data_IF_367774249485
#
_entry.id   IF_367774249485
#
_cell.length_a   1.000
_cell.length_b   1.000
_cell.length_c   1.000
_cell.angle_alpha   90.00
_cell.angle_beta   90.00
_cell.angle_gamma   90.00
#
_symmetry.space_group_name_H-M   'P 1'
#
loop_
_entity.id
_entity.type
_entity.pdbx_description
1 polymer ?
#
# COMPACT_ATOMS: atom_id res chain seq x y z
N UNK A 1 -8.03 34.63 -10.30
CA UNK A 1 -9.05 33.85 -10.01
C UNK A 1 -8.92 33.71 -8.45
N UNK A 2 -7.56 33.56 -7.77
CA UNK A 2 -7.02 33.15 -6.33
C UNK A 2 -7.80 34.27 -5.50
N UNK A 3 -8.18 35.09 -5.59
CA UNK A 3 -8.69 35.62 -4.32
C UNK A 3 -9.83 35.41 -3.86
N UNK A 4 -11.13 34.57 -5.24
CA UNK A 4 -12.10 34.44 -4.06
C UNK A 4 -12.19 32.83 -3.24
N UNK A 5 -11.28 32.48 -2.81
CA UNK A 5 -10.81 31.40 -2.10
C UNK A 5 -10.95 31.77 -0.52
N UNK A 6 -10.64 33.18 -0.16
CA UNK A 6 -9.97 33.71 0.93
C UNK A 6 -11.46 33.99 1.62
N UNK A 7 -11.34 32.92 2.78
CA UNK A 7 -12.34 33.12 3.85
C UNK A 7 -12.98 32.02 3.46
N UNK A 8 -12.61 30.99 2.56
CA UNK A 8 -13.11 29.44 2.95
C UNK A 8 -12.62 28.85 3.51
N UNK A 9 -13.78 27.61 3.68
CA UNK A 9 -13.33 26.18 4.40
C UNK A 9 -12.63 25.56 3.93
N UNK A 10 -11.48 24.70 3.89
CA UNK A 10 -10.64 23.63 4.01
C UNK A 10 -10.23 22.81 4.88
N UNK A 11 -10.24 21.30 4.34
CA UNK A 11 -9.97 20.15 5.38
C UNK A 11 -8.42 19.92 5.09
N UNK A 12 -7.89 20.27 6.35
CA UNK A 12 -6.35 19.63 6.06
C UNK A 12 -6.20 18.03 7.02
N UNK A 13 -5.54 17.63 5.84
CA UNK A 13 -5.26 16.01 6.85
C UNK A 13 -4.01 15.84 6.75
N UNK A 14 -3.42 15.30 8.10
CA UNK A 14 -1.96 15.19 8.50
C UNK A 14 -2.15 13.60 9.03
N UNK A 15 -1.18 12.75 8.15
CA UNK A 15 -1.12 11.45 8.28
C UNK A 15 -0.61 11.09 10.21
N UNK A 16 -0.30 12.36 11.14
CA UNK A 16 0.16 12.11 12.07
C UNK A 16 -1.13 12.49 13.48
N UNK A 17 -1.57 13.49 12.88
CA UNK A 17 -2.67 14.32 13.74
C UNK A 17 -4.15 14.12 13.38
N UNK A 18 -4.48 13.72 12.09
CA UNK A 18 -5.75 13.67 11.97
C UNK A 18 -5.77 14.61 11.00
N UNK A 19 -7.00 14.93 11.25
CA UNK A 19 -8.42 16.25 10.11
C UNK A 19 -8.95 17.12 10.93
N UNK A 20 -8.39 18.33 10.71
CA UNK A 20 -8.52 19.71 10.97
C UNK A 20 -9.62 20.43 10.00
N UNK A 21 -10.33 20.97 10.42
CA UNK A 21 -11.22 22.29 9.55
C UNK A 21 -10.29 23.42 9.99
N UNK A 22 -9.88 24.09 8.68
CA UNK A 22 -9.00 24.94 8.62
C UNK A 22 -9.61 26.44 7.56
N UNK A 23 -9.35 28.00 7.97
CA UNK A 23 -10.28 28.92 7.49
C UNK A 23 -9.28 29.72 6.69
N UNK A 24 -8.72 29.65 5.24
CA UNK A 24 -8.09 30.81 4.52
C UNK A 24 -8.30 32.08 4.68
N UNK A 25 -7.10 32.20 5.18
CA UNK A 25 -6.78 34.00 5.77
C UNK A 25 -6.51 34.71 4.33
N UNK A 26 -5.41 34.21 3.97
CA UNK A 26 -4.48 35.02 2.86
C UNK A 26 -3.99 33.65 1.76
N UNK A 27 -3.95 34.71 -0.02
CA UNK A 27 -2.81 33.84 -0.59
C UNK A 27 -1.93 34.67 -1.26
N UNK A 28 -1.13 34.50 -1.34
CA UNK A 28 0.01 35.71 -2.08
C UNK A 28 1.22 34.81 -2.68
N UNK A 29 1.55 35.08 -3.87
CA UNK A 29 2.73 34.21 -4.64
C UNK A 29 2.59 32.88 -4.15
N UNK A 30 1.97 32.06 -4.18
CA UNK A 30 1.87 30.59 -4.13
C UNK A 30 1.44 30.27 -2.89
N UNK A 31 1.60 30.88 -1.93
CA UNK A 31 1.41 30.72 -0.40
C UNK A 31 0.30 30.79 0.20
N UNK A 32 -0.26 29.59 1.06
CA UNK A 32 -2.08 30.28 1.40
C UNK A 32 -1.41 29.90 2.65
N UNK A 33 -1.61 31.39 3.48
CA UNK A 33 -1.53 30.99 5.08
C UNK A 33 -3.11 30.55 5.33
N UNK A 34 -3.40 29.92 6.38
CA UNK A 34 -4.61 29.67 7.08
C UNK A 34 -4.84 29.13 8.59
N UNK A 35 -6.01 29.45 9.24
CA UNK A 35 -5.75 29.73 10.52
C UNK A 35 -7.16 28.07 11.19
N UNK A 36 -6.24 27.46 11.79
CA UNK A 36 -6.91 25.99 12.14
C UNK A 36 -7.67 26.43 12.92
N UNK A 37 -9.36 25.92 12.96
CA UNK A 37 -10.56 25.65 13.22
C UNK A 37 -10.46 24.76 14.69
N UNK A 38 -10.68 23.62 14.45
CA UNK A 38 -11.18 22.80 14.91
C UNK A 38 -10.70 21.49 14.28
N UNK A 39 -10.40 20.30 15.56
CA UNK A 39 -10.36 19.02 14.94
C UNK A 39 -11.09 18.10 14.82
N UNK A 40 -11.51 17.93 13.10
CA UNK A 40 -12.48 16.54 12.76
C UNK A 40 -12.57 15.83 12.99
N UNK A 41 -11.30 14.73 12.98
CA UNK A 41 -11.26 13.84 13.08
C UNK A 41 -10.06 13.18 13.62
N UNK A 42 -9.57 12.66 14.91
CA UNK A 42 -8.57 11.98 14.99
C UNK A 42 -7.92 10.71 13.76
N UNK A 43 -6.38 10.54 14.57
CA UNK A 43 -5.39 9.61 13.49
C UNK A 43 -6.62 8.53 13.88
N UNK A 44 -6.63 7.71 12.88
CA UNK A 44 -6.83 6.39 13.25
C UNK A 44 -6.15 5.19 13.14
N UNK A 45 -6.20 4.34 13.93
CA UNK A 45 -5.28 3.22 13.89
C UNK A 45 -5.80 2.03 12.99
N UNK A 46 -5.99 1.74 12.10
CA UNK A 46 -5.99 0.79 10.67
C UNK A 46 -5.43 -0.41 11.04
N UNK A 47 -6.16 -1.61 10.84
CA UNK A 47 -5.54 -2.88 10.76
C UNK A 47 -3.90 -3.14 9.62
N UNK A 48 -3.00 -3.25 9.77
CA UNK A 48 -1.27 -2.87 9.49
C UNK A 48 -1.63 -3.87 8.06
N UNK A 49 -1.76 -3.44 7.26
CA UNK A 49 -1.78 -4.18 6.04
C UNK A 49 -0.73 -3.63 4.94
N UNK A 50 0.07 -4.78 4.86
CA UNK A 50 0.95 -4.63 4.00
C UNK A 50 0.61 -5.44 2.40
N UNK A 51 1.18 -4.76 1.18
CA UNK A 51 1.35 -5.41 0.03
C UNK A 51 2.89 -5.32 -0.53
N UNK A 52 3.36 -6.77 -0.34
CA UNK A 52 4.65 -6.92 -1.07
C UNK A 52 4.44 -7.58 -2.42
N UNK A 53 4.63 -6.65 -3.46
CA UNK A 53 4.56 -7.19 -5.01
C UNK A 53 5.61 -6.96 -5.68
N UNK A 54 5.46 -7.62 -6.95
CA UNK A 54 6.33 -7.35 -8.11
C UNK A 54 5.98 -6.09 -8.95
N UNK A 55 6.99 -5.31 -9.41
CA UNK A 55 6.58 -4.36 -10.53
C UNK A 55 5.94 -4.74 -11.52
N UNK A 56 5.13 -3.87 -11.67
CA UNK A 56 4.48 -4.19 -13.14
C UNK A 56 4.71 -3.25 -14.48
N UNK A 57 3.83 -3.04 -15.25
CA UNK A 57 3.99 -2.38 -16.15
C UNK A 57 3.26 -0.82 -15.80
N UNK A 58 3.73 0.47 -15.84
CA UNK A 58 3.10 1.50 -15.47
C UNK A 58 1.88 1.30 -15.05
N UNK A 59 1.07 1.81 -16.21
CA UNK A 59 -0.58 1.81 -16.33
C UNK A 59 -1.15 0.56 -15.90
N UNK A 60 -0.53 -0.61 -15.10
CA UNK A 60 -1.42 -1.52 -14.46
C UNK A 60 -0.94 -1.40 -13.14
N UNK A 61 0.15 -0.75 -12.90
CA UNK A 61 1.17 -0.57 -11.24
C UNK A 61 0.37 0.69 -10.98
N UNK A 62 -0.02 1.82 -11.76
CA UNK A 62 -1.06 3.03 -11.17
C UNK A 62 -2.22 2.45 -10.79
N UNK A 63 -2.66 1.32 -11.18
CA UNK A 63 -4.37 0.93 -10.73
C UNK A 63 -4.12 0.46 -9.83
N UNK A 64 -2.90 -0.60 -9.72
CA UNK A 64 -3.15 -1.72 -8.42
C UNK A 64 -2.97 -0.75 -7.20
N UNK A 65 -1.87 0.23 -7.49
CA UNK A 65 -1.39 1.18 -5.74
C UNK A 65 -2.88 1.87 -5.77
N UNK A 66 -3.36 2.67 -6.72
CA UNK A 66 -4.72 3.14 -6.17
C UNK A 66 -5.30 2.18 -5.80
N UNK A 67 -5.89 1.34 -6.11
CA UNK A 67 -7.25 0.80 -5.46
C UNK A 67 -6.48 0.33 -4.46
N UNK A 68 -5.34 -0.80 -4.33
CA UNK A 68 -5.11 -1.40 -2.83
C UNK A 68 -4.76 0.41 -1.87
N UNK A 69 -4.68 0.92 -2.17
CA UNK A 69 -4.05 2.53 -1.36
C UNK A 69 -5.81 2.52 -0.47
N UNK A 70 -6.75 2.37 -1.69
CA UNK A 70 -8.42 2.67 -1.03
C UNK A 70 -9.12 1.40 -0.66
N UNK A 71 -8.96 0.40 -0.82
CA UNK A 71 -8.57 -0.59 0.04
C UNK A 71 -8.12 -1.40 1.72
N UNK A 72 -7.22 -0.12 1.50
CA UNK A 72 -6.93 0.10 3.32
C UNK A 72 -5.16 -0.35 3.24
N UNK A 73 -4.57 -0.74 2.74
CA UNK A 73 -3.51 -1.09 2.43
C UNK A 73 -2.54 0.33 3.07
N UNK A 74 -1.91 0.02 3.96
CA UNK A 74 -0.74 0.73 4.90
C UNK A 74 0.92 0.79 4.39
N UNK A 75 1.23 -0.33 3.82
CA UNK A 75 3.02 -0.21 3.41
C UNK A 75 2.87 -1.22 1.61
N UNK A 76 3.47 -0.42 0.75
CA UNK A 76 3.69 -0.77 -0.43
C UNK A 76 5.09 -1.28 -0.42
N UNK A 77 5.60 -2.57 -0.46
CA UNK A 77 7.04 -2.91 -0.53
C UNK A 77 7.41 -3.78 -1.99
N UNK A 78 7.75 -3.10 -2.55
CA UNK A 78 8.40 -3.52 -4.18
C UNK A 78 9.64 -4.44 -4.20
N UNK A 79 9.40 -5.60 -4.58
CA UNK A 79 10.22 -6.74 -4.45
C UNK A 79 10.34 -7.06 -6.22
N UNK A 80 11.91 -7.09 -6.66
CA UNK A 80 12.33 -7.50 -7.51
C UNK A 80 12.93 -9.20 -7.49
N UNK A 81 11.58 -9.76 -7.89
CA UNK A 81 12.14 -11.09 -8.18
C UNK A 81 12.67 -11.71 -9.52
N UNK A 82 13.18 -13.07 -9.81
CA UNK A 82 13.98 -13.38 -10.71
C UNK A 82 13.27 -13.38 -11.89
N UNK A 83 11.95 -13.50 -12.20
CA UNK A 83 11.45 -13.26 -13.38
C UNK A 83 10.44 -11.64 -13.33
N UNK A 84 10.75 -10.94 -12.42
CA UNK A 84 10.14 -9.71 -12.66
C UNK A 84 10.87 -8.99 -14.08
N UNK A 85 9.88 -8.27 -14.95
CA UNK A 85 10.37 -8.08 -16.08
C UNK A 85 10.36 -6.63 -16.08
N UNK A 86 10.10 -5.90 -14.81
CA UNK A 86 9.86 -3.94 -14.93
C UNK A 86 10.68 -4.18 -13.64
N UNK A 87 12.29 -3.39 -14.03
CA UNK A 87 13.19 -3.36 -12.64
C UNK A 87 13.53 -2.02 -12.14
N UNK A 88 12.51 -1.30 -12.73
CA UNK A 88 12.81 0.27 -12.41
C UNK A 88 11.55 1.25 -11.90
N UNK A 89 11.28 1.43 -10.89
CA UNK A 89 9.90 1.60 -10.17
C UNK A 89 10.09 3.76 -10.23
N UNK A 90 9.20 4.71 -11.14
CA UNK A 90 9.54 5.65 -10.97
C UNK A 90 8.55 5.50 -9.47
N UNK A 91 9.26 5.73 -8.11
CA UNK A 91 8.56 6.05 -6.77
C UNK A 91 7.55 7.84 -6.62
N UNK A 92 8.38 8.29 -7.25
CA UNK A 92 7.58 9.65 -7.00
C UNK A 92 6.40 9.58 -7.66
N UNK A 93 6.01 8.60 -8.87
CA UNK A 93 4.91 8.89 -9.81
C UNK A 93 3.92 8.42 -8.58
N UNK A 94 4.34 7.28 -8.30
CA UNK A 94 3.65 6.05 -7.35
C UNK A 94 3.41 6.71 -5.75
N UNK A 95 4.11 7.63 -5.51
CA UNK A 95 4.18 7.85 -3.94
C UNK A 95 2.55 9.55 -4.48
N UNK A 96 2.63 10.02 -5.25
CA UNK A 96 1.82 10.98 -5.86
C UNK A 96 0.33 10.32 -5.92
N UNK A 97 0.38 8.75 -6.87
CA UNK A 97 -0.95 7.98 -7.02
C UNK A 97 -1.99 7.90 -5.21
N UNK A 98 -0.54 7.21 -4.86
CA UNK A 98 -0.66 7.02 -2.73
C UNK A 98 -1.94 8.41 -2.24
N UNK A 99 -1.26 9.09 -2.65
CA UNK A 99 -1.37 10.69 -2.00
C UNK A 99 -2.85 10.69 -2.70
N UNK A 100 -3.11 11.22 -4.03
CA UNK A 100 -4.24 11.06 -4.52
C UNK A 100 -5.67 10.03 -4.58
N UNK A 101 -4.90 9.07 -4.28
CA UNK A 101 -5.68 8.15 -3.59
C UNK A 101 -6.82 7.89 -2.19
N UNK A 102 -5.38 8.27 -1.46
CA UNK A 102 -5.93 8.53 0.12
C UNK A 102 -6.80 9.93 0.46
N UNK A 103 -6.52 10.59 -0.53
CA UNK A 103 -7.83 12.16 -0.50
C UNK A 103 -8.78 11.21 -0.90
N UNK A 104 -8.70 10.96 -1.99
CA UNK A 104 -9.75 10.36 -2.89
C UNK A 104 -11.38 9.20 -2.07
N UNK A 105 -10.17 8.32 -1.32
CA UNK A 105 -10.74 7.35 -0.04
C UNK A 105 -10.73 7.81 0.88
N UNK A 106 -11.08 9.10 1.52
CA UNK A 106 -10.87 10.13 2.62
C UNK A 106 -10.29 9.29 3.54
N UNK A 107 -9.15 8.74 3.27
CA UNK A 107 -8.14 8.34 4.34
C UNK A 107 -7.54 9.19 5.14
N UNK A 108 -7.46 9.14 6.29
CA UNK A 108 -6.31 9.98 7.02
C UNK A 108 -5.08 9.13 7.17
N UNK A 109 -4.96 8.17 7.45
CA UNK A 109 -3.33 7.47 7.34
C UNK A 109 -2.66 7.63 5.52
N UNK A 110 -1.94 8.31 5.49
CA UNK A 110 -0.90 7.92 3.76
C UNK A 110 0.09 6.93 3.84
N UNK A 111 -0.23 5.44 3.22
CA UNK A 111 0.43 4.51 2.82
C UNK A 111 1.60 4.79 2.77
N UNK A 112 2.63 4.07 3.26
CA UNK A 112 4.56 4.00 3.08
C UNK A 112 4.83 3.07 1.92
N UNK A 113 5.43 3.77 0.99
CA UNK A 113 6.20 3.25 -0.20
C UNK A 113 7.40 2.72 0.28
N UNK A 114 8.20 1.59 0.24
CA UNK A 114 9.33 1.08 0.37
C UNK A 114 9.84 1.06 -0.70
N UNK A 115 11.72 1.60 -0.83
CA UNK A 115 12.20 0.98 -1.89
C UNK A 115 12.01 -0.07 -2.15
N UNK A 116 12.46 -0.56 -3.52
CA UNK A 116 12.67 -1.38 -4.33
C UNK A 116 13.66 -2.43 -3.43
N UNK A 117 13.24 -3.68 -3.07
CA UNK A 117 14.20 -4.75 -2.63
C UNK A 117 14.45 -6.04 -2.95
N UNK A 118 15.49 -6.85 -2.84
CA UNK A 118 15.19 -8.26 -3.56
C UNK A 118 14.33 -9.56 -2.27
N UNK A 119 13.55 -10.44 -2.92
CA UNK A 119 13.05 -11.03 -1.94
C UNK A 119 13.87 -11.52 -0.41
N UNK A 120 15.21 -12.33 -0.75
CA UNK A 120 15.80 -12.51 0.46
C UNK A 120 16.13 -11.15 1.46
N UNK A 121 15.83 -9.78 1.05
CA UNK A 121 16.12 -8.97 1.70
C UNK A 121 15.49 -8.66 2.93
N UNK A 122 13.98 -9.02 1.78
CA UNK A 122 12.58 -8.62 2.30
C UNK A 122 12.43 -9.61 3.52
N UNK A 123 12.50 -11.51 3.17
CA UNK A 123 11.85 -12.22 4.07
C UNK A 123 12.95 -12.03 5.48
N UNK A 124 14.29 -11.83 5.32
CA UNK A 124 15.03 -11.69 6.21
C UNK A 124 15.10 -10.50 7.27
N UNK A 125 14.78 -9.37 6.89
CA UNK A 125 14.40 -7.81 7.37
C UNK A 125 13.11 -8.43 8.21
N UNK A 126 11.73 -9.00 7.84
CA UNK A 126 10.31 -9.16 7.76
C UNK A 126 10.75 -10.74 8.86
N UNK A 127 11.29 -11.15 9.37
CA UNK A 127 11.28 -12.61 10.29
C UNK A 127 10.79 -11.95 11.75
N UNK A 128 9.68 -13.51 11.90
CA UNK A 128 9.41 -12.86 12.64
C UNK A 128 8.34 -11.50 13.27
N UNK A 129 8.39 -10.81 12.24
CA UNK A 129 7.85 -9.11 12.67
C UNK A 129 6.23 -9.40 11.94
N UNK A 130 5.58 -10.19 10.85
CA UNK A 130 4.49 -9.78 9.97
C UNK A 130 4.13 -11.31 9.92
N UNK A 131 2.80 -11.78 9.66
CA UNK A 131 1.88 -12.80 8.99
C UNK A 131 2.11 -12.66 7.70
N UNK A 132 2.58 -13.54 7.21
CA UNK A 132 2.62 -13.54 5.43
C UNK A 132 1.48 -14.38 4.84
N UNK A 133 0.70 -13.86 4.23
CA UNK A 133 0.10 -14.84 3.00
C UNK A 133 0.66 -14.54 1.84
N UNK A 134 0.99 -15.65 1.45
CA UNK A 134 1.28 -16.10 -0.05
C UNK A 134 0.74 -16.76 -1.17
N UNK A 135 0.40 -15.44 -2.11
CA UNK A 135 -0.58 -16.39 -3.30
C UNK A 135 0.21 -17.03 -3.90
N UNK A 136 -0.08 -18.46 -3.58
CA UNK A 136 0.45 -19.60 -4.34
C UNK A 136 -0.70 -20.03 -5.28
N UNK A 137 -0.56 -20.72 -6.64
CA UNK A 137 -1.31 -21.30 -7.43
C UNK A 137 -1.61 -22.82 -7.25
N UNK A 138 -0.45 -23.23 -6.80
CA UNK A 138 -0.24 -24.82 -6.50
C UNK A 138 -0.79 -25.03 -5.23
N UNK A 139 -1.09 -24.03 -4.43
CA UNK A 139 -1.88 -24.57 -2.91
C UNK A 139 -3.16 -24.84 -3.55
N UNK A 140 -3.92 -25.92 -2.53
CA UNK A 140 -4.98 -26.41 -2.26
C UNK A 140 -6.09 -25.31 -1.45
N UNK A 141 -5.11 -24.25 -0.32
CA UNK A 141 -5.69 -23.68 0.47
C UNK A 141 -6.70 -22.63 -0.01
N UNK A 142 -7.57 -22.85 -0.09
CA UNK A 142 -8.67 -21.43 -0.34
C UNK A 142 -9.23 -20.66 0.48
N UNK A 143 -9.04 -21.20 1.78
CA UNK A 143 -9.17 -19.97 3.21
C UNK A 143 -8.41 -19.72 4.20
N UNK A 144 -8.51 -18.71 4.11
CA UNK A 144 -7.44 -18.38 5.62
C UNK A 144 -8.80 -17.58 6.71
N UNK A 145 -7.62 -18.26 7.90
CA UNK A 145 -8.17 -17.65 9.14
C UNK A 145 -7.67 -17.07 9.08
N UNK A 146 -8.02 -15.77 9.23
CA UNK A 146 -7.73 -14.46 9.81
C UNK A 146 -7.86 -13.95 11.31
N UNK A 147 -6.99 -14.19 12.41
CA UNK A 147 -7.65 -13.98 14.01
C UNK A 147 -8.26 -12.45 13.29
N UNK A 148 -8.99 -12.00 14.47
CA UNK A 148 -9.19 -10.41 14.74
C UNK A 148 -8.68 -9.41 15.44
N UNK A 149 -7.71 -10.32 16.28
CA UNK A 149 -6.59 -9.94 17.09
C UNK A 149 -5.27 -9.98 16.70
N UNK A 150 -4.89 -9.05 15.76
CA UNK A 150 -3.39 -9.44 15.38
C UNK A 150 -2.32 -8.28 16.13
N UNK A 151 -1.06 -8.84 16.30
CA UNK A 151 0.03 -8.38 17.27
C UNK A 151 0.63 -7.73 15.83
N UNK A 152 0.41 -8.28 15.04
CA UNK A 152 1.79 -8.08 13.55
C UNK A 152 1.22 -8.08 12.54
N UNK A 153 1.83 -6.88 11.51
CA UNK A 153 1.42 -6.42 10.45
C UNK A 153 0.94 -8.19 9.68
N UNK A 154 -0.15 -7.60 9.09
CA UNK A 154 -0.30 -8.75 7.54
C UNK A 154 0.04 -8.48 5.98
N UNK A 155 0.82 -8.82 5.68
CA UNK A 155 1.78 -8.84 4.56
C UNK A 155 1.15 -9.67 3.71
N UNK A 156 0.63 -9.59 2.36
CA UNK A 156 0.02 -10.22 1.00
C UNK A 156 1.19 -10.03 0.52
N UNK A 157 2.28 -11.38 -0.22
CA UNK A 157 3.17 -10.75 -1.63
C UNK A 157 2.35 -11.52 -2.53
N UNK A 158 2.39 -10.68 -3.73
CA UNK A 158 2.20 -11.00 -5.23
C UNK A 158 3.25 -11.14 -5.96
N UNK A 159 3.86 -12.06 -6.82
CA UNK A 159 4.28 -12.39 -7.47
C UNK A 159 4.59 -11.96 -8.93
N UNK A 160 5.30 -11.98 -9.96
CA UNK A 160 5.44 -11.27 -10.82
C UNK A 160 4.58 -12.65 -11.90
N UNK A 161 4.25 -11.47 -13.31
CA UNK A 161 3.66 -11.66 -13.66
C UNK A 161 3.98 -13.31 -14.95
N UNK A 162 5.21 -13.09 -14.73
CA UNK A 162 5.98 -14.78 -15.08
C UNK A 162 5.92 -16.26 -14.02
N UNK A 163 5.46 -15.64 -13.28
CA UNK A 163 5.45 -16.59 -11.45
C UNK A 163 6.83 -16.09 -10.77
N UNK A 164 6.62 -16.98 -9.49
CA UNK A 164 7.88 -16.79 -9.19
C UNK A 164 8.98 -17.81 -9.39
N UNK A 165 10.00 -18.10 -9.60
CA UNK A 165 11.14 -19.36 -9.28
C UNK A 165 11.21 -20.30 -8.40
N UNK A 166 11.41 -21.31 -8.53
CA UNK A 166 10.94 -22.92 -7.80
C UNK A 166 11.63 -22.12 -6.65
N UNK A 167 13.22 -21.72 -6.61
CA UNK A 167 13.99 -21.13 -5.44
C UNK A 167 13.34 -20.24 -4.39
N UNK A 168 12.62 -19.01 -5.41
CA UNK A 168 11.97 -17.96 -4.45
C UNK A 168 10.39 -18.46 -3.70
N UNK A 169 9.66 -19.48 -4.77
CA UNK A 169 8.53 -20.11 -3.93
C UNK A 169 8.91 -20.95 -2.86
N UNK A 170 10.32 -21.69 -2.66
CA UNK A 170 10.63 -22.47 -1.49
C UNK A 170 11.42 -21.37 -0.69
N UNK A 171 11.65 -20.47 -0.94
CA UNK A 171 12.42 -19.55 0.51
C UNK A 171 11.40 -19.16 0.80
N UNK A 172 9.77 -18.40 0.33
CA UNK A 172 8.92 -17.89 0.63
C UNK A 172 7.95 -19.37 1.62
N UNK A 173 8.20 -19.89 0.97
CA UNK A 173 7.21 -21.08 2.17
C UNK A 173 8.02 -21.89 3.48
N UNK A 174 9.54 -21.50 3.17
CA UNK A 174 9.91 -21.97 4.63
C UNK A 174 9.54 -20.43 5.64
N UNK A 175 9.46 -19.47 5.31
CA UNK A 175 9.02 -18.37 5.42
C UNK A 175 8.18 -18.83 7.30
N UNK A 176 8.64 -18.67 8.30
CA UNK A 176 7.98 -18.93 9.58
C UNK A 176 6.59 -18.40 9.62
N UNK A 177 5.33 -19.29 9.64
CA UNK A 177 4.28 -18.82 10.06
C UNK A 177 3.66 -18.27 8.37
N UNK A 178 4.46 -18.39 7.59
CA UNK A 178 3.82 -18.31 5.86
C UNK A 178 2.24 -19.14 5.68
N UNK A 179 1.24 -18.09 5.29
CA UNK A 179 0.44 -19.00 4.53
C UNK A 179 -0.26 -19.08 3.51
N UNK A 180 0.02 -19.96 2.48
CA UNK A 180 -0.27 -20.06 1.34
C UNK A 180 -1.62 -20.06 1.02
N UNK A 181 -2.03 -19.22 0.05
CA UNK A 181 -3.40 -19.21 -0.06
C UNK A 181 -3.34 -18.79 -1.45
N UNK A 182 -4.62 -20.19 -1.98
CA UNK A 182 -5.32 -19.74 -3.76
C UNK A 182 -6.37 -18.24 -3.71
N UNK A 183 -6.11 -17.48 -4.15
CA UNK A 183 -7.32 -16.01 -4.20
C UNK A 183 -8.21 -17.16 -5.40
N UNK A 184 -7.64 -17.53 -6.46
CA UNK A 184 -8.68 -18.09 -7.44
C UNK A 184 -8.52 -19.29 -8.07
N UNK A 185 -9.45 -19.73 -8.88
CA UNK A 185 -9.07 -21.09 -9.43
C UNK A 185 -8.43 -20.87 -11.02
N UNK A 186 -8.71 -19.33 -11.55
CA UNK A 186 -8.01 -18.97 -12.57
C UNK A 186 -6.88 -18.17 -12.44
N UNK A 187 -6.24 -18.02 -13.40
CA UNK A 187 -4.56 -17.90 -13.48
C UNK A 187 -5.16 -15.83 -13.10
N UNK A 188 -5.26 -15.17 -12.12
CA UNK A 188 -4.84 -13.82 -12.13
C UNK A 188 -4.19 -13.07 -12.68
N UNK A 189 -4.11 -12.02 -13.46
CA UNK A 189 -3.31 -10.94 -13.82
C UNK A 189 -2.36 -10.53 -12.07
N UNK A 190 -1.90 -9.84 -12.18
CA UNK A 190 -0.95 -9.01 -10.53
C UNK A 190 -1.85 -7.78 -10.28
N UNK A 191 -2.19 -7.20 -10.87
CA UNK A 191 -3.15 -6.26 -10.72
C UNK A 191 -4.80 -6.70 -10.57
N UNK A 192 -5.34 -7.70 -10.91
CA UNK A 192 -6.58 -8.66 -10.58
C UNK A 192 -6.46 -8.93 -8.91
N UNK A 193 -5.01 -9.69 -8.68
CA UNK A 193 -4.89 -10.52 -7.42
C UNK A 193 -4.52 -9.29 -6.19
N UNK A 194 -4.46 -8.56 -6.48
CA UNK A 194 -4.44 -7.10 -5.26
C UNK A 194 -5.70 -7.14 -5.00
#
# INVERSE_FOLDING_TARGET
IISGLVGSEMCIRDSKNGEWLAKINNIKSGIVEFNIQEKLRNKENPVDIWLAFSPIKSNYSNFMIQKATELGVTKFIPIIFDRTIVRKINSERLEKIIIEATEQSNRINLPFLEKPQNLNSFLKKNEDKIDLIFTDLNTKNKKIEINKVRNKPLCIIIGPEGDFSEQERNNILNFKGVKPFKINENILRSETAV
#
